data_IF_997080203532
#
_entry.id   IF_997080203532
#
_cell.length_a   1.000
_cell.length_b   1.000
_cell.length_c   1.000
_cell.angle_alpha   90.00
_cell.angle_beta   90.00
_cell.angle_gamma   90.00
#
_symmetry.space_group_name_H-M   'P 1'
#
loop_
_entity.id
_entity.type
_entity.pdbx_description
1 polymer ?
#
# COMPACT_ATOMS: atom_id res chain seq x y z
N UNK A 1 -9.82 12.45 -10.01
CA UNK A 1 -9.04 11.55 -10.78
C UNK A 1 -10.09 10.29 -11.12
N UNK A 2 -9.95 10.08 -12.08
CA UNK A 2 -11.18 8.66 -12.50
C UNK A 2 -10.39 7.25 -13.08
N UNK A 3 -10.77 6.17 -12.97
CA UNK A 3 -10.24 4.90 -13.64
C UNK A 3 -11.53 4.47 -13.81
N UNK A 4 -11.48 3.41 -14.82
CA UNK A 4 -12.54 3.21 -15.77
C UNK A 4 -13.85 3.80 -15.08
N UNK A 5 -15.14 3.83 -15.04
CA UNK A 5 -15.87 4.19 -14.65
C UNK A 5 -15.79 4.34 -13.01
N UNK A 6 -15.02 4.16 -12.10
CA UNK A 6 -14.53 4.75 -10.72
C UNK A 6 -13.86 5.80 -10.51
N UNK A 7 -14.44 6.69 -9.66
CA UNK A 7 -14.23 8.15 -9.35
C UNK A 7 -13.70 7.98 -8.07
N UNK A 8 -12.05 8.69 -8.05
CA UNK A 8 -11.69 8.61 -6.79
C UNK A 8 -11.78 9.93 -6.10
N UNK A 9 -12.29 9.94 -4.85
CA UNK A 9 -12.00 11.34 -3.89
C UNK A 9 -10.68 12.25 -4.32
N UNK A 10 -9.55 11.37 -4.03
CA UNK A 10 -7.95 11.80 -4.05
C UNK A 10 -7.39 11.24 -4.66
N UNK A 11 -6.24 11.90 -5.93
CA UNK A 11 -5.19 11.14 -6.52
C UNK A 11 -4.62 10.45 -5.71
N UNK A 12 -4.71 9.97 -4.56
CA UNK A 12 -3.58 9.34 -4.12
C UNK A 12 -4.39 8.01 -3.62
N UNK A 13 -2.98 6.77 -3.55
CA UNK A 13 -3.42 5.58 -3.33
C UNK A 13 -2.44 4.87 -2.29
N UNK A 14 -3.13 3.87 -1.54
CA UNK A 14 -2.45 2.91 -0.48
C UNK A 14 -1.76 1.73 -1.53
N UNK A 15 -0.26 1.47 -1.28
CA UNK A 15 -0.05 0.47 -2.35
C UNK A 15 -0.21 -1.18 -1.28
N UNK A 16 -0.61 -2.23 -2.13
CA UNK A 16 -0.27 -3.58 -1.49
C UNK A 16 0.58 -3.48 -0.79
N UNK A 17 0.89 -4.45 0.69
CA UNK A 17 1.83 -4.64 1.71
C UNK A 17 1.71 -5.79 2.07
N UNK A 18 2.00 -7.20 2.16
CA UNK A 18 2.22 -8.53 2.46
C UNK A 18 2.23 -7.67 4.23
N UNK A 19 1.13 -8.22 4.99
CA UNK A 19 0.92 -8.18 6.42
C UNK A 19 1.36 -7.03 6.96
N UNK A 20 0.60 -5.79 5.59
CA UNK A 20 0.45 -4.38 6.08
C UNK A 20 -1.16 -4.14 6.20
N UNK A 21 -1.22 -4.35 4.47
CA UNK A 21 -2.37 -3.80 4.32
C UNK A 21 -3.85 -4.63 4.27
N UNK A 22 -4.28 -4.97 5.56
CA UNK A 22 -5.42 -5.90 5.59
C UNK A 22 -6.21 -4.89 5.96
N UNK A 23 -7.74 -5.24 5.85
CA UNK A 23 -8.81 -4.25 6.04
C UNK A 23 -8.99 -3.16 6.82
N UNK A 24 -8.21 -3.34 8.53
CA UNK A 24 -8.29 -2.36 9.46
C UNK A 24 -7.38 -1.39 9.09
N UNK A 25 -5.84 -1.36 8.57
CA UNK A 25 -5.61 -0.78 7.99
C UNK A 25 -5.85 0.16 6.62
N UNK A 26 -6.69 -0.20 6.30
CA UNK A 26 -7.00 0.02 4.67
C UNK A 26 -8.47 1.30 5.23
N UNK A 27 -9.02 0.79 6.25
CA UNK A 27 -10.19 1.65 6.42
C UNK A 27 -9.18 2.87 7.20
N UNK A 28 -8.41 2.72 8.13
CA UNK A 28 -7.62 4.07 8.90
C UNK A 28 -7.09 4.91 7.62
N UNK A 29 -6.13 4.36 6.24
CA UNK A 29 -5.70 4.95 5.50
C UNK A 29 -6.80 5.76 4.50
N UNK A 30 -8.26 5.06 4.56
CA UNK A 30 -9.17 5.50 3.96
C UNK A 30 -9.92 7.38 4.82
N UNK A 31 -10.28 6.88 5.94
CA UNK A 31 -10.67 7.67 6.67
C UNK A 31 -9.40 8.94 6.88
N UNK A 32 -8.68 8.67 6.58
CA UNK A 32 -7.45 9.96 6.71
C UNK A 32 -7.54 10.90 5.39
N UNK A 33 -8.27 10.10 4.22
CA UNK A 33 -8.63 10.89 2.72
C UNK A 33 -7.79 9.88 1.76
N UNK A 34 -7.46 8.94 1.92
CA UNK A 34 -6.79 8.15 1.06
C UNK A 34 -7.51 7.65 -0.36
N UNK A 35 -7.39 7.77 -1.76
CA UNK A 35 -8.97 7.84 -2.82
C UNK A 35 -9.14 6.61 -3.02
N UNK A 36 -7.70 5.26 -2.87
CA UNK A 36 -8.02 4.55 -3.50
C UNK A 36 -7.41 3.41 -2.62
N UNK A 37 -7.69 2.08 -1.78
CA UNK A 37 -6.91 1.70 -1.14
C UNK A 37 -6.81 0.06 -1.83
N UNK A 38 -6.08 -0.47 -1.85
CA UNK A 38 -5.48 -1.99 -2.17
C UNK A 38 -4.98 -3.27 -1.36
N UNK A 39 -5.94 -4.19 -1.35
CA UNK A 39 -5.54 -5.57 -0.98
C UNK A 39 -4.10 -5.64 -0.88
N UNK A 40 -3.45 -6.90 0.12
CA UNK A 40 -2.71 -7.30 0.19
C UNK A 40 -3.08 -8.12 -1.20
N UNK A 41 -1.74 -9.17 -1.30
CA UNK A 41 -1.66 -9.66 -2.74
C UNK A 41 -2.07 -11.16 -2.13
N UNK A 42 -3.59 -11.72 -2.99
CA UNK A 42 -4.51 -12.56 -2.96
C UNK A 42 -3.88 -13.48 -4.27
N UNK A 43 -3.53 -15.17 -3.84
CA UNK A 43 -3.68 -15.99 -4.96
C UNK A 43 -4.56 -16.51 -5.94
N UNK A 44 -4.49 -16.60 -7.44
CA UNK A 44 -5.79 -16.80 -8.02
C UNK A 44 -5.58 -18.09 -7.50
N UNK A 45 -4.65 -19.26 -7.81
CA UNK A 45 -4.58 -20.49 -7.66
C UNK A 45 -5.30 -20.82 -6.24
N UNK A 46 -5.47 -20.20 -5.26
CA UNK A 46 -5.74 -20.31 -3.94
C UNK A 46 -7.47 -19.99 -4.13
N UNK A 47 -7.82 -19.32 -4.49
CA UNK A 47 -9.09 -18.94 -4.56
C UNK A 47 -10.05 -19.51 -5.75
N UNK A 48 -9.19 -20.50 -6.85
CA UNK A 48 -9.58 -21.75 -7.53
C UNK A 48 -9.93 -22.93 -6.45
N UNK A 49 -9.23 -23.09 -5.89
CA UNK A 49 -8.77 -24.17 -4.96
C UNK A 49 -9.75 -23.94 -3.60
N UNK A 50 -10.53 -23.20 -3.49
CA UNK A 50 -11.01 -22.80 -2.54
C UNK A 50 -11.18 -22.72 -1.10
N UNK A 51 -9.62 -22.09 -0.66
CA UNK A 51 -8.56 -21.83 0.52
C UNK A 51 -9.52 -20.70 1.48
N UNK A 52 -10.55 -20.93 2.33
CA UNK A 52 -11.02 -20.58 3.34
C UNK A 52 -10.23 -19.06 3.69
N UNK A 53 -8.85 -19.21 3.81
CA UNK A 53 -7.83 -18.18 4.16
C UNK A 53 -7.80 -17.26 2.74
N UNK A 54 -7.68 -17.62 1.80
CA UNK A 54 -7.67 -16.89 0.36
C UNK A 54 -9.00 -16.04 0.56
N UNK A 55 -9.79 -16.56 0.66
CA UNK A 55 -11.04 -16.09 -0.08
C UNK A 55 -11.17 -14.64 1.77
N UNK A 56 -11.21 -15.26 2.95
CA UNK A 56 -11.12 -14.05 3.45
C UNK A 56 -10.53 -12.90 3.46
N UNK A 57 -9.48 -12.85 2.76
CA UNK A 57 -8.62 -12.02 2.08
C UNK A 57 -9.22 -10.81 1.09
N UNK A 58 -10.64 -11.40 0.64
CA UNK A 58 -11.74 -10.88 -0.30
C UNK A 58 -12.31 -9.79 0.02
N UNK A 59 -12.77 -9.87 1.43
CA UNK A 59 -13.35 -8.75 2.65
C UNK A 59 -13.06 -7.32 1.94
N UNK A 60 -13.97 -6.53 1.97
CA UNK A 60 -14.14 -5.06 1.74
C UNK A 60 -15.04 -4.41 2.64
N UNK A 61 -14.82 -3.37 3.60
CA UNK A 61 -15.71 -2.97 4.27
C UNK A 61 -16.84 -1.76 3.41
N UNK A 62 -17.68 -1.36 3.94
CA UNK A 62 -17.96 -0.56 3.08
C UNK A 62 -17.46 1.13 3.35
N UNK A 63 -16.70 1.23 4.16
CA UNK A 63 -15.95 2.70 4.84
C UNK A 63 -14.54 2.55 3.63
N UNK A 64 -14.06 1.61 2.97
CA UNK A 64 -12.51 1.38 2.37
C UNK A 64 -12.84 1.80 1.29
N UNK A 65 -14.51 1.39 0.51
CA UNK A 65 -14.58 1.53 -0.65
C UNK A 65 -14.35 3.03 -1.73
N UNK A 66 -14.12 3.53 -2.97
CA UNK A 66 -13.48 2.26 -3.56
C UNK A 66 -12.26 1.71 -3.13
N UNK A 67 -12.45 -0.40 -3.32
CA UNK A 67 -11.26 -0.59 -2.70
C UNK A 67 -10.97 -1.39 -3.91
N UNK A 68 -9.62 -1.93 -4.16
CA UNK A 68 -8.55 -2.68 -5.49
C UNK A 68 -8.60 -4.03 -4.46
N UNK A 69 -8.69 -5.45 -4.92
CA UNK A 69 -8.40 -6.50 -4.57
C UNK A 69 -7.31 -6.72 -5.60
N UNK A 70 -5.94 -6.94 -5.26
CA UNK A 70 -5.17 -7.41 -5.57
C UNK A 70 -4.76 -8.76 -5.84
N UNK A 71 -4.67 -9.61 -7.53
CA UNK A 71 -4.63 -10.93 -8.11
C UNK A 71 -3.04 -10.98 -8.52
N UNK A 72 -2.41 -12.41 -7.82
CA UNK A 72 -1.28 -12.67 -8.42
C UNK A 72 -1.41 -14.00 -9.19
N UNK A 73 -0.45 -14.51 -9.61
CA UNK A 73 -0.28 -15.69 -10.70
C UNK A 73 0.38 -15.63 -11.60
N UNK A 74 0.37 -16.45 -12.72
CA UNK A 74 1.75 -16.66 -13.70
C UNK A 74 0.45 -17.59 -15.31
N UNK A 75 -1.15 -17.69 -14.84
CA UNK A 75 -1.76 -18.75 -15.75
C UNK A 75 -2.69 -17.70 -16.28
N UNK A 76 -2.68 -17.24 -17.66
CA UNK A 76 -4.37 -16.65 -18.07
C UNK A 76 -5.52 -16.83 -18.08
N UNK A 77 -5.75 -18.41 -17.84
CA UNK A 77 -6.70 -19.08 -17.67
C UNK A 77 -7.30 -18.88 -16.12
N UNK A 78 -6.37 -19.10 -15.21
CA UNK A 78 -7.03 -19.34 -14.07
C UNK A 78 -6.79 -17.53 -13.65
N UNK A 79 -6.12 -16.56 -13.82
CA UNK A 79 -6.40 -15.53 -13.64
C UNK A 79 -7.88 -15.19 -14.10
N UNK A 80 -8.30 -14.96 -15.13
CA UNK A 80 -9.51 -14.75 -15.58
C UNK A 80 -10.71 -15.12 -14.80
N UNK A 81 -10.74 -16.69 -14.51
CA UNK A 81 -11.46 -17.03 -13.85
C UNK A 81 -11.32 -16.51 -11.99
N UNK A 82 -10.53 -16.30 -11.59
CA UNK A 82 -10.38 -15.66 -10.12
C UNK A 82 -10.73 -14.28 -10.37
N UNK A 83 -10.62 -13.58 -11.25
CA UNK A 83 -11.14 -12.20 -11.92
C UNK A 83 -12.48 -12.54 -11.24
N UNK A 84 -13.41 -13.15 -11.96
CA UNK A 84 -14.44 -13.48 -12.16
C UNK A 84 -15.17 -13.97 -10.51
N UNK A 85 -14.20 -13.94 -9.81
CA UNK A 85 -14.96 -14.45 -8.19
C UNK A 85 -14.34 -13.37 -7.65
N UNK A 86 -13.29 -12.33 -7.77
CA UNK A 86 -13.26 -11.07 -6.95
C UNK A 86 -14.12 -10.27 -7.71
N UNK A 87 -15.09 -10.16 -9.08
CA UNK A 87 -15.74 -9.11 -9.29
C UNK A 87 -17.66 -10.00 -8.46
N UNK A 88 -17.54 -11.17 -8.52
CA UNK A 88 -18.81 -12.04 -7.93
C UNK A 88 -18.61 -11.57 -5.95
N UNK A 89 -18.11 -11.25 -5.66
CA UNK A 89 -17.74 -10.99 -4.36
C UNK A 89 -17.64 -9.47 -3.99
N UNK A 90 -17.92 -8.86 -4.82
CA UNK A 90 -18.31 -7.20 -5.15
C UNK A 90 -17.04 -6.14 -4.49
N UNK A 91 -15.52 -6.80 -5.50
CA UNK A 91 -14.42 -5.57 -5.54
C UNK A 91 -15.34 -4.51 -6.10
N UNK A 92 -14.50 -3.70 -6.37
CA UNK A 92 -14.05 -2.16 -6.93
C UNK A 92 -13.41 -1.95 -8.06
N UNK A 93 -12.34 -2.90 -7.87
CA UNK A 93 -11.37 -2.76 -8.71
C UNK A 93 -10.61 -4.45 -8.63
N UNK A 94 -10.03 -4.41 -9.45
CA UNK A 94 -9.31 -5.64 -9.78
C UNK A 94 -7.84 -4.93 -9.96
N UNK A 95 -7.00 -5.19 -8.90
CA UNK A 95 -5.29 -4.98 -9.54
C UNK A 95 -4.75 -5.92 -9.86
N UNK A 96 -3.66 -6.16 -10.53
CA UNK A 96 -2.88 -7.44 -10.97
C UNK A 96 -1.23 -6.78 -10.64
N UNK A 97 -0.70 -7.95 -9.95
CA UNK A 97 0.89 -7.95 -9.10
C UNK A 97 1.33 -8.61 -10.41
N UNK A 98 2.37 -7.49 -10.90
CA UNK A 98 3.71 -7.34 -11.45
C UNK A 98 4.78 -6.88 -10.80
N UNK A 99 4.98 -6.92 -10.07
CA UNK A 99 6.02 -6.08 -8.83
C UNK A 99 6.39 -6.52 -7.59
N UNK A 100 6.05 -7.71 -7.03
CA UNK A 100 6.27 -8.83 -5.96
C UNK A 100 8.01 -9.48 -6.69
N UNK A 101 9.27 -8.29 -5.78
CA UNK A 101 10.03 -9.32 -6.04
C UNK A 101 11.12 -10.60 -5.08
N UNK A 102 9.82 -11.11 -4.21
CA UNK A 102 10.17 -12.24 -3.22
C UNK A 102 10.33 -13.78 -3.98
N UNK A 103 11.58 -14.40 -3.76
CA UNK A 103 11.95 -15.34 -4.19
C UNK A 103 10.66 -16.18 -4.20
N UNK A 104 9.88 -16.79 -3.66
CA UNK A 104 8.72 -17.82 -3.46
C UNK A 104 7.50 -17.45 -4.89
N UNK A 105 7.68 -16.21 -4.94
CA UNK A 105 6.52 -15.57 -6.05
C UNK A 105 6.88 -15.60 -7.25
N UNK A 106 8.25 -15.25 -7.23
CA UNK A 106 9.49 -14.92 -8.35
C UNK A 106 9.95 -16.46 -9.27
N UNK A 107 9.81 -17.20 -7.97
CA UNK A 107 10.32 -18.68 -8.76
C UNK A 107 9.57 -19.36 -9.35
N UNK A 108 7.94 -19.36 -9.33
CA UNK A 108 6.60 -19.64 -9.84
C UNK A 108 6.77 -18.95 -11.12
N UNK A 109 7.48 -17.45 -11.52
CA UNK A 109 7.08 -16.78 -12.77
C UNK A 109 5.76 -16.46 -12.60
N UNK A 110 5.64 -15.78 -11.38
CA UNK A 110 4.78 -14.58 -10.85
C UNK A 110 5.13 -13.51 -10.28
N UNK A 111 4.43 -12.50 -10.28
CA UNK A 111 4.42 -11.07 -9.79
C UNK A 111 5.71 -10.22 -10.88
N UNK A 112 6.97 -9.62 -10.26
CA UNK A 112 7.77 -9.35 -10.87
C UNK A 112 8.74 -9.92 -11.85
N UNK A 113 8.37 -11.60 -11.96
CA UNK A 113 8.93 -12.33 -13.39
C UNK A 113 8.15 -12.29 -14.02
N UNK A 114 7.28 -11.85 -14.60
CA UNK A 114 6.40 -11.08 -15.50
C UNK A 114 6.96 -10.12 -16.55
N UNK A 115 7.51 -9.53 -15.59
CA UNK A 115 8.32 -8.35 -16.57
C UNK A 115 9.81 -8.72 -17.30
N UNK A 116 9.90 -9.89 -17.54
CA UNK A 116 10.95 -10.70 -18.23
C UNK A 116 10.13 -11.59 -19.63
N UNK A 117 8.61 -11.53 -19.29
CA UNK A 117 7.79 -12.05 -20.49
C UNK A 117 6.57 -11.08 -21.13
N UNK A 118 6.54 -10.15 -21.96
CA UNK A 118 5.57 -9.18 -21.97
C UNK A 118 4.95 -9.51 -22.90
N UNK A 119 4.84 -10.39 -23.64
CA UNK A 119 3.84 -11.10 -24.60
C UNK A 119 2.77 -12.26 -23.73
N UNK A 120 3.28 -12.94 -22.41
CA UNK A 120 2.40 -13.45 -21.43
C UNK A 120 1.59 -12.11 -20.52
N UNK A 121 2.83 -11.06 -20.26
CA UNK A 121 1.64 -10.23 -18.98
C UNK A 121 0.41 -9.75 -20.18
N UNK A 122 1.02 -9.43 -21.29
CA UNK A 122 -0.05 -8.94 -22.14
C UNK A 122 -1.61 -10.08 -22.09
N UNK A 123 -1.40 -11.37 -22.43
CA UNK A 123 -2.20 -12.52 -22.60
C UNK A 123 -3.32 -12.22 -21.08
N UNK A 124 -1.91 -12.60 -20.40
CA UNK A 124 -2.91 -12.27 -18.67
C UNK A 124 -3.54 -11.09 -18.59
N UNK A 125 -3.39 -9.78 -19.00
CA UNK A 125 -3.59 -8.78 -18.86
C UNK A 125 -5.06 -8.42 -19.84
N UNK A 126 -5.58 -8.84 -20.68
CA UNK A 126 -5.85 -9.11 -21.96
C UNK A 126 -7.53 -9.83 -21.33
N UNK A 127 -6.95 -11.06 -21.23
CA UNK A 127 -7.79 -12.05 -20.32
C UNK A 127 -8.35 -12.11 -19.32
N UNK A 128 -7.96 -11.39 -18.17
CA UNK A 128 -8.29 -10.67 -17.04
C UNK A 128 -9.52 -9.25 -17.42
N UNK A 129 -9.05 -8.44 -18.14
CA UNK A 129 -10.21 -7.07 -18.56
C UNK A 129 -11.48 -7.59 -19.59
N UNK A 130 -11.20 -8.44 -20.47
CA UNK A 130 -11.78 -9.10 -21.29
C UNK A 130 -12.91 -10.34 -20.23
N UNK A 131 -12.57 -10.68 -19.41
CA UNK A 131 -13.60 -11.27 -18.34
C UNK A 131 -14.35 -11.06 -17.15
N UNK A 132 -14.07 -9.83 -16.96
CA UNK A 132 -15.14 -8.89 -15.90
C UNK A 132 -15.64 -7.34 -16.92
N UNK A 133 -16.47 -6.65 -15.57
CA UNK A 133 -16.90 -5.60 -15.86
C UNK A 133 -15.84 -4.56 -15.13
N UNK A 134 -15.97 -4.88 -14.12
CA UNK A 134 -14.73 -4.11 -13.01
C UNK A 134 -13.67 -3.35 -13.75
N UNK A 135 -13.39 -2.68 -13.29
CA UNK A 135 -11.55 -1.80 -14.04
C UNK A 135 -10.91 -2.71 -13.70
N UNK A 136 -9.81 -3.13 -14.28
CA UNK A 136 -8.64 -4.09 -14.01
C UNK A 136 -7.11 -3.03 -14.14
N UNK A 137 -6.63 -2.83 -13.23
CA UNK A 137 -5.19 -2.00 -13.35
C UNK A 137 -4.10 -3.06 -12.81
N UNK A 138 -3.06 -2.48 -12.82
CA UNK A 138 -1.66 -3.26 -12.93
C UNK A 138 -0.70 -2.51 -12.04
N UNK A 139 -0.13 -3.38 -11.17
CA UNK A 139 1.13 -2.89 -10.29
C UNK A 139 2.52 -3.45 -11.20
N UNK A 140 2.85 -2.28 -11.61
CA UNK A 140 4.51 -3.01 -11.88
C UNK A 140 5.54 -2.32 -11.33
N UNK A 141 7.05 -3.26 -12.04
CA UNK A 141 8.28 -2.39 -11.28
C UNK A 141 9.07 -1.57 -12.59
N UNK A 142 9.92 -0.87 -12.40
CA UNK A 142 11.16 -0.72 -13.59
C UNK A 142 11.28 -1.62 -14.35
N UNK A 143 11.48 -2.63 -14.02
CA UNK A 143 11.64 -3.91 -15.10
C UNK A 143 12.37 -5.03 -13.97
N UNK A 144 13.47 -5.77 -14.52
CA UNK A 144 13.62 -6.72 -13.72
C UNK A 144 14.78 -6.75 -13.46
N UNK A 145 16.06 -6.30 -13.86
CA UNK A 145 17.66 -5.58 -13.43
C UNK A 145 17.76 -4.12 -14.24
N UNK A 146 18.80 -3.48 -13.60
CA UNK A 146 19.00 -2.26 -14.24
C UNK A 146 19.44 -2.44 -16.38
N UNK A 147 19.41 -4.03 -16.77
CA UNK A 147 19.88 -3.88 -18.21
C UNK A 147 18.71 -4.22 -18.87
N UNK A 148 17.35 -4.50 -18.05
CA UNK A 148 16.85 -4.66 -18.49
C UNK A 148 15.17 -3.94 -18.00
N UNK A 149 14.96 -2.73 -18.25
CA UNK A 149 14.35 -1.78 -17.72
C UNK A 149 13.34 -1.64 -18.76
N UNK A 150 11.93 -2.03 -18.94
CA UNK A 150 11.16 -2.44 -19.62
C UNK A 150 9.69 -1.65 -19.48
N UNK A 151 9.43 -1.13 -18.28
CA UNK A 151 8.00 -0.80 -17.90
C UNK A 151 7.15 0.08 -18.75
N UNK A 152 8.01 1.49 -19.23
CA UNK A 152 7.44 1.98 -20.64
C UNK A 152 6.65 0.43 -21.53
N UNK A 153 7.02 -0.35 -22.16
CA UNK A 153 6.74 -1.19 -23.12
C UNK A 153 5.81 -2.27 -22.46
N UNK A 154 5.99 -2.61 -21.16
CA UNK A 154 4.95 -3.26 -20.62
C UNK A 154 3.69 -2.27 -20.39
N UNK A 155 3.62 -0.84 -19.99
CA UNK A 155 2.81 -0.06 -19.84
C UNK A 155 1.50 -0.45 -21.16
N UNK A 156 2.32 0.42 -22.33
CA UNK A 156 1.75 0.41 -23.39
C UNK A 156 0.57 -1.06 -24.46
N UNK A 157 1.53 -2.49 -23.19
CA UNK A 157 1.06 -3.67 -24.12
C UNK A 157 -0.65 -3.79 -22.83
N UNK A 158 -0.30 -2.75 -21.75
CA UNK A 158 -0.95 -3.03 -20.47
C UNK A 158 -2.51 -2.34 -21.19
N UNK A 159 -2.27 -1.34 -21.89
CA UNK A 159 -3.43 -0.31 -21.94
C UNK A 159 -3.78 -0.68 -23.17
N UNK A 160 -3.18 -1.59 -24.29
CA UNK A 160 -3.86 -2.14 -25.40
C UNK A 160 -4.22 -3.43 -24.88
N UNK A 161 -4.12 -4.03 -23.75
CA UNK A 161 -4.84 -4.88 -23.27
C UNK A 161 -6.47 -4.41 -22.84
N UNK A 162 -6.02 -3.66 -22.62
CA UNK A 162 -7.89 -2.50 -21.76
C UNK A 162 -7.93 -2.83 -20.11
N UNK A 163 -6.21 -2.81 -19.69
CA UNK A 163 -6.52 -2.01 -18.62
C UNK A 163 -6.34 -0.26 -18.12
N UNK A 164 -7.46 -0.34 -17.17
CA UNK A 164 -8.02 0.82 -16.97
C UNK A 164 -6.70 1.90 -16.14
N UNK A 165 -5.94 1.25 -15.35
CA UNK A 165 -4.79 2.42 -15.02
C UNK A 165 -3.46 2.01 -14.29
N UNK A 166 -2.34 1.76 -14.50
CA UNK A 166 -1.03 1.41 -14.20
C UNK A 166 -0.70 2.22 -12.58
N UNK A 167 0.05 1.25 -12.20
CA UNK A 167 0.95 2.00 -10.87
C UNK A 167 2.10 1.53 -11.12
N UNK A 168 3.72 2.40 -11.05
CA UNK A 168 4.73 1.80 -11.65
C UNK A 168 5.56 2.24 -10.83
N UNK A 169 6.64 1.45 -9.55
CA UNK A 169 7.53 1.42 -8.77
C UNK A 169 8.79 1.83 -9.69
N UNK A 170 9.77 2.73 -9.13
CA UNK A 170 10.80 3.45 -9.72
C UNK A 170 11.85 2.62 -9.76
N UNK A 171 11.95 0.76 -9.16
CA UNK A 171 12.77 0.22 -8.73
C UNK A 171 12.78 -0.78 -9.80
N UNK A 172 13.92 -1.47 -9.97
CA UNK A 172 13.66 -2.90 -10.24
C UNK A 172 13.78 -4.20 -9.47
N UNK A 173 13.13 -5.22 -10.00
CA UNK A 173 13.06 -6.18 -9.29
C UNK A 173 14.40 -6.95 -8.11
N UNK A 174 15.64 -6.52 -9.00
CA UNK A 174 16.95 -6.66 -8.34
C UNK A 174 16.86 -5.58 -7.00
N UNK A 175 16.99 -4.40 -7.48
CA UNK A 175 17.06 -3.25 -6.47
C UNK A 175 16.60 -3.74 -5.38
N UNK A 176 14.83 -4.36 -4.96
CA UNK A 176 14.35 -4.64 -3.74
C UNK A 176 13.90 -3.59 -3.60
N UNK A 177 14.15 -2.82 -2.63
CA UNK A 177 14.20 -1.52 -1.81
C UNK A 177 15.16 -0.80 -1.49
N UNK A 178 16.25 -1.31 -2.14
CA UNK A 178 17.94 -0.54 -2.08
C UNK A 178 18.11 0.73 -2.84
N UNK A 179 19.09 1.20 -3.15
CA UNK A 179 19.43 2.99 -3.75
C UNK A 179 18.33 3.35 -3.57
N UNK A 180 17.69 4.58 -4.59
CA UNK A 180 16.25 5.09 -4.76
C UNK A 180 15.61 4.70 -6.26
N UNK A 181 14.15 5.19 -5.96
CA UNK A 181 13.63 4.87 -7.47
C UNK A 181 13.89 5.81 -8.38
N UNK A 182 14.08 5.45 -9.74
CA UNK A 182 14.43 6.07 -10.91
C UNK A 182 13.03 6.57 -11.15
N UNK A 183 12.57 8.11 -11.25
CA UNK A 183 11.44 8.90 -11.17
C UNK A 183 11.03 8.76 -12.83
N UNK A 184 12.03 9.08 -13.20
CA UNK A 184 12.33 8.89 -14.93
C UNK A 184 11.66 7.62 -15.34
N UNK A 185 12.00 6.75 -15.38
CA UNK A 185 10.99 5.29 -15.90
C UNK A 185 9.44 5.69 -15.36
N UNK A 186 9.57 6.63 -14.16
CA UNK A 186 7.40 6.71 -14.04
C UNK A 186 7.49 7.70 -15.10
N UNK A 187 7.91 8.81 -15.29
CA UNK A 187 7.73 10.11 -16.43
C UNK A 187 7.32 8.95 -17.96
N UNK A 188 8.39 8.34 -18.23
CA UNK A 188 8.58 7.89 -19.71
C UNK A 188 7.05 7.15 -19.61
N UNK A 189 6.90 6.60 -18.56
CA UNK A 189 5.65 5.85 -18.62
C UNK A 189 4.75 6.30 -19.04
N UNK A 190 4.28 7.65 -18.13
CA UNK A 190 3.06 7.82 -18.28
C UNK A 190 3.27 9.13 -19.81
N UNK A 191 4.43 9.35 -20.31
CA UNK A 191 4.66 9.89 -22.07
C UNK A 191 4.37 8.89 -23.10
N UNK A 192 3.99 7.22 -21.93
CA UNK A 192 3.66 6.24 -23.29
C UNK A 192 2.48 5.88 -23.05
N UNK A 193 2.00 6.28 -22.12
CA UNK A 193 0.16 5.45 -22.37
C UNK A 193 -0.62 6.82 -22.04
N UNK A 194 -2.26 6.45 -22.36
CA UNK A 194 -3.28 7.62 -21.71
C UNK A 194 -4.12 7.27 -21.12
N UNK A 195 -3.54 5.70 -20.30
CA UNK A 195 -4.17 5.57 -19.04
C UNK A 195 -3.68 6.06 -17.93
N UNK A 196 -4.23 6.67 -16.55
CA UNK A 196 -3.73 6.96 -15.34
C UNK A 196 -2.43 6.54 -15.06
N UNK A 197 -1.75 7.32 -15.02
CA UNK A 197 -0.39 6.11 -14.37
C UNK A 197 -0.04 6.61 -12.51
N UNK A 198 0.02 6.12 -11.76
CA UNK A 198 0.10 6.53 -10.07
C UNK A 198 2.19 6.38 -10.06
N UNK A 199 2.54 6.90 -9.93
CA UNK A 199 4.25 7.04 -9.55
C UNK A 199 4.22 6.04 -7.34
N UNK A 200 5.08 5.85 -7.84
CA UNK A 200 5.41 4.73 -6.32
C UNK A 200 6.87 4.63 -6.25
N UNK A 201 7.38 4.79 -5.21
CA UNK A 201 8.13 4.41 -4.78
C UNK A 201 8.93 6.24 -3.84
N UNK A 202 9.70 6.01 -3.02
CA UNK A 202 10.69 7.05 -1.88
C UNK A 202 9.46 8.07 -1.82
N UNK A 203 8.29 8.10 -1.46
CA UNK A 203 7.35 8.95 -1.03
C UNK A 203 7.02 8.58 0.75
N UNK A 204 7.89 9.75 0.92
CA UNK A 204 8.12 9.24 2.50
C UNK A 204 7.10 10.89 3.41
N UNK A 205 6.89 12.16 2.66
CA UNK A 205 6.22 12.93 3.12
C UNK A 205 5.33 13.95 1.79
N UNK A 206 4.55 14.79 2.21
CA UNK A 206 4.37 15.17 1.32
C UNK A 206 4.39 15.83 0.48
N UNK A 207 5.66 16.34 0.80
CA UNK A 207 6.86 17.70 -0.19
C UNK A 207 7.75 16.23 -1.54
N UNK A 208 7.88 14.75 -0.78
CA UNK A 208 8.06 13.92 -1.73
C UNK A 208 6.67 13.69 -3.03
N UNK A 209 5.90 13.72 -2.58
CA UNK A 209 4.76 13.61 -3.39
C UNK A 209 4.46 14.41 -4.29
N UNK A 210 4.64 15.74 -3.85
CA UNK A 210 3.93 17.07 -4.74
C UNK A 210 5.37 17.15 -5.98
N UNK A 211 6.90 16.69 -5.83
CA UNK A 211 7.47 16.55 -6.46
C UNK A 211 7.38 15.40 -7.47
N UNK A 212 7.10 14.40 -7.13
CA UNK A 212 7.06 13.06 -7.72
C UNK A 212 5.89 13.65 -8.51
N UNK A 213 4.60 14.25 -8.62
CA UNK A 213 3.63 15.06 -10.22
C UNK A 213 4.27 15.86 -10.46
N UNK A 214 5.35 16.42 -10.10
CA UNK A 214 6.01 17.76 -10.70
C UNK A 214 6.81 16.84 -11.91
N UNK A 215 7.67 16.39 -10.96
CA UNK A 215 8.86 15.88 -12.01
C UNK A 215 8.52 14.84 -13.07
N UNK A 216 7.33 14.17 -12.94
CA UNK A 216 7.43 12.69 -13.43
C UNK A 216 5.79 13.24 -14.79
N UNK A 217 4.75 14.00 -14.38
CA UNK A 217 3.87 14.11 -14.64
C UNK A 217 2.56 13.14 -14.37
N UNK A 218 2.60 12.39 -13.72
CA UNK A 218 2.04 11.13 -12.92
C UNK A 218 0.71 11.49 -12.48
N UNK A 219 -0.11 10.96 -12.73
CA UNK A 219 -1.96 11.20 -12.60
C UNK A 219 -1.95 11.48 -11.02
N UNK A 220 -1.48 10.56 -10.44
CA UNK A 220 -1.16 9.78 -8.95
C UNK A 220 -0.43 9.46 -8.26
N UNK A 221 -0.35 9.46 -6.55
CA UNK A 221 0.73 9.09 -6.42
C UNK A 221 -0.14 7.69 -5.29
N UNK A 222 1.22 6.29 -5.27
CA UNK A 222 0.81 5.38 -4.47
C UNK A 222 1.83 4.81 -3.83
N UNK A 223 1.27 5.19 -2.46
CA UNK A 223 2.14 5.62 -1.18
C UNK A 223 2.50 3.61 -0.88
N UNK A 224 3.50 3.40 -0.57
CA UNK A 224 4.07 1.92 0.61
C UNK A 224 4.43 2.46 1.53
N UNK A 225 5.56 2.34 1.73
CA UNK A 225 6.09 2.08 3.20
C UNK A 225 5.73 3.74 3.89
N UNK A 226 5.68 4.97 3.24
CA UNK A 226 5.16 6.25 3.75
C UNK A 226 4.30 6.11 4.66
N UNK A 227 3.26 5.01 4.35
CA UNK A 227 2.24 5.24 4.90
C UNK A 227 1.75 4.00 6.17
N UNK A 228 3.15 3.25 6.46
CA UNK A 228 3.10 2.52 7.51
C UNK A 228 3.96 3.10 8.72
N UNK A 229 2.58 2.89 9.52
CA UNK A 229 3.23 3.52 11.09
C UNK A 229 2.43 5.21 10.66
N UNK A 230 2.46 5.73 9.58
CA UNK A 230 2.26 6.77 9.20
C UNK A 230 0.71 7.46 8.20
N UNK A 231 -0.37 6.46 8.65
CA UNK A 231 -1.31 7.03 7.73
C UNK A 231 -1.86 8.41 7.85
N UNK A 232 -1.35 9.21 8.63
CA UNK A 232 -1.56 10.89 8.43
C UNK A 232 -0.47 11.17 6.97
N UNK A 233 -0.17 10.91 6.33
CA UNK A 233 0.19 10.78 5.05
C UNK A 233 -0.54 11.52 3.56
N UNK A 234 -1.29 10.62 4.04
CA UNK A 234 -2.93 10.58 3.30
C UNK A 234 -3.30 12.46 3.22
N UNK A 235 -3.42 12.85 4.48
CA UNK A 235 -4.03 14.08 4.95
C UNK A 235 -2.40 14.64 4.60
N UNK A 236 -1.95 14.97 4.65
CA UNK A 236 -0.41 15.78 4.59
C UNK A 236 -0.40 16.06 2.86
N UNK A 237 -0.48 14.89 2.24
CA UNK A 237 -0.58 14.96 0.39
C UNK A 237 -1.91 15.60 0.63
N UNK A 238 -2.84 15.69 1.05
CA UNK A 238 -4.44 16.03 -0.04
C UNK A 238 -4.29 17.45 0.47
N UNK A 239 -3.67 18.08 1.83
CA UNK A 239 -3.75 19.10 2.33
C UNK A 239 -2.33 19.93 1.21
N UNK A 240 -1.41 19.65 0.93
CA UNK A 240 -0.43 19.89 0.32
C UNK A 240 -0.81 20.23 -1.31
N UNK A 241 -1.76 19.05 -1.57
CA UNK A 241 -2.39 19.57 -3.05
C UNK A 241 -3.39 20.59 -3.59
N UNK A 242 -4.20 21.09 -2.21
CA UNK A 242 -5.19 21.89 -1.66
C UNK A 242 -4.56 23.48 -1.54
N UNK A 243 -3.05 23.34 -1.44
CA UNK A 243 -2.30 24.83 -1.08
C UNK A 243 -1.89 24.62 -0.03
N UNK A 244 -2.42 24.36 1.16
CA UNK A 244 -2.07 24.24 2.46
C UNK A 244 -0.24 24.03 2.87
N UNK A 245 0.18 24.90 3.61
CA UNK A 245 1.60 24.48 3.75
C UNK A 245 1.74 24.38 5.03
N UNK A 246 2.28 23.36 5.73
CA UNK A 246 2.61 22.81 6.86
C UNK A 246 2.98 21.49 7.17
N UNK A 247 4.04 21.58 8.17
CA UNK A 247 4.28 20.10 8.37
C UNK A 247 3.06 19.57 9.35
N UNK A 248 2.59 18.66 9.31
CA UNK A 248 1.64 17.92 9.97
C UNK A 248 2.32 17.37 11.47
N UNK A 249 2.15 17.64 12.23
CA UNK A 249 2.71 17.03 13.60
C UNK A 249 1.63 16.29 14.05
N UNK A 250 1.40 14.98 13.90
CA UNK A 250 0.45 14.38 14.43
C UNK A 250 1.14 13.88 16.38
N UNK A 251 0.45 14.73 17.37
CA UNK A 251 0.45 14.59 18.72
C UNK A 251 0.52 13.16 19.31
N UNK A 252 1.20 13.07 20.44
CA UNK A 252 1.56 11.82 21.00
C UNK A 252 0.19 10.87 21.03
N UNK A 253 -0.77 11.34 21.89
CA UNK A 253 -1.85 11.12 22.12
C UNK A 253 -3.03 10.67 21.21
N UNK A 254 -2.82 11.50 19.80
CA UNK A 254 -3.65 10.86 18.67
C UNK A 254 -3.03 9.75 17.87
N UNK A 255 -1.28 9.33 18.31
CA UNK A 255 -1.04 8.37 17.55
C UNK A 255 -0.66 7.13 18.24
N UNK A 256 -1.60 7.53 19.69
CA UNK A 256 -1.14 6.57 20.56
C UNK A 256 -2.72 5.74 20.68
N UNK A 257 -3.80 6.59 20.76
CA UNK A 257 -4.97 6.46 20.33
C UNK A 257 -5.36 5.55 19.27
N UNK A 258 -4.57 5.95 17.96
CA UNK A 258 -4.95 5.39 16.28
C UNK A 258 -4.16 3.98 16.88
N UNK A 259 -3.25 3.50 17.60
CA UNK A 259 -2.85 2.28 17.96
C UNK A 259 -4.15 1.80 18.74
N UNK A 260 -4.44 1.35 20.28
CA UNK A 260 -5.14 1.28 20.61
C UNK A 260 -6.58 0.92 20.08
N UNK A 261 -6.37 1.85 18.50
CA UNK A 261 -8.43 1.94 17.55
C UNK A 261 -7.80 0.49 16.96
N UNK A 262 -6.34 1.22 16.09
CA UNK A 262 -6.16 -0.17 15.21
C UNK A 262 -6.03 -1.81 15.68
N UNK A 263 -5.79 -1.80 16.81
CA UNK A 263 -5.46 -3.15 17.30
C UNK A 263 -7.05 -3.47 17.61
N UNK A 264 -7.71 -2.37 18.60
CA UNK A 264 -9.07 -3.20 18.88
C UNK A 264 -9.44 -3.92 18.01
N UNK A 265 -9.85 -3.04 16.03
CA UNK A 265 -10.54 -3.01 15.15
C UNK A 265 -9.76 -4.27 14.57
N UNK A 266 -8.29 -5.07 14.79
CA UNK A 266 -7.70 -6.44 14.43
C UNK A 266 -8.52 -7.27 15.20
N UNK A 267 -8.80 -6.99 16.53
CA UNK A 267 -9.27 -7.53 17.45
C UNK A 267 -10.99 -8.37 16.96
N UNK A 268 -11.29 -7.31 16.31
CA UNK A 268 -12.61 -7.40 16.07
C UNK A 268 -12.66 -8.20 14.65
N UNK A 269 -12.02 -8.38 13.82
CA UNK A 269 -11.44 -8.75 12.42
C UNK A 269 -11.23 -9.81 12.35
N UNK A 270 -10.44 -10.54 13.09
CA UNK A 270 -9.18 -12.19 13.05
C UNK A 270 -9.26 -12.06 14.70
N UNK A 271 -10.11 -11.95 15.90
CA UNK A 271 -9.27 -12.10 17.55
C UNK A 271 -8.04 -11.91 17.69
N UNK A 272 -8.44 -12.31 19.11
CA UNK A 272 -7.26 -11.28 20.24
C UNK A 272 -5.54 -11.84 19.64
N UNK A 273 -5.68 -13.21 19.58
CA UNK A 273 -4.23 -13.75 19.12
C UNK A 273 -3.66 -13.30 18.35
N UNK A 274 -4.66 -12.80 17.35
CA UNK A 274 -4.28 -12.73 15.62
C UNK A 274 -3.52 -11.52 15.94
N UNK A 275 -4.78 -10.25 16.12
CA UNK A 275 -4.41 -9.22 16.37
C UNK A 275 -3.76 -8.51 17.24
N UNK A 276 -2.96 -9.31 17.96
CA UNK A 276 -1.79 -8.69 19.21
C UNK A 276 -0.76 -9.08 18.43
N UNK A 277 -0.64 -10.18 17.87
CA UNK A 277 0.68 -10.53 17.03
C UNK A 277 1.19 -9.81 15.65
N UNK A 278 0.11 -9.42 14.87
CA UNK A 278 -0.24 -8.70 13.98
C UNK A 278 0.26 -7.23 14.32
N UNK A 279 -0.18 -6.39 15.57
CA UNK A 279 0.24 -5.51 15.96
C UNK A 279 1.29 -4.93 16.48
N UNK A 280 2.16 -6.02 16.65
CA UNK A 280 3.54 -5.64 17.07
C UNK A 280 4.02 -4.68 16.28
N UNK A 281 3.85 -5.56 14.83
CA UNK A 281 4.77 -4.79 13.81
C UNK A 281 4.07 -3.56 13.75
N UNK A 282 2.60 -3.01 13.63
CA UNK A 282 2.15 -2.03 13.29
C UNK A 282 2.11 -0.88 14.25
N UNK A 283 2.42 -1.42 15.95
CA UNK A 283 2.66 -0.22 16.99
C UNK A 283 4.09 -0.06 16.86
N UNK A 284 5.20 -1.03 16.53
CA UNK A 284 6.60 -0.66 16.34
C UNK A 284 6.60 0.18 15.09
N UNK A 285 6.00 0.33 14.19
CA UNK A 285 5.70 1.27 13.35
C UNK A 285 5.26 2.79 13.64
N UNK A 286 4.40 2.82 14.30
CA UNK A 286 3.92 3.90 14.75
C UNK A 286 4.65 4.75 15.59
N UNK A 287 5.72 3.72 16.51
CA UNK A 287 6.01 4.55 17.22
C UNK A 287 7.56 4.79 17.31
N UNK A 288 7.63 4.96 15.98
CA UNK A 288 9.08 5.10 15.07
C UNK A 288 9.33 6.56 15.46
N UNK A 289 10.83 7.28 16.06
CA UNK A 289 10.68 8.34 15.81
C UNK A 289 10.72 8.62 16.98
N UNK A 290 9.40 8.42 17.79
CA UNK A 290 8.96 9.18 19.11
C UNK A 290 10.35 8.84 20.21
N UNK A 291 10.10 9.77 21.16
CA UNK A 291 10.77 8.78 22.72
C UNK A 291 11.09 7.98 22.90
N UNK A 292 11.72 6.97 23.50
CA UNK A 292 11.90 5.82 23.98
C UNK A 292 11.80 4.78 23.29
N UNK A 293 11.25 4.84 22.05
CA UNK A 293 10.13 4.07 21.05
C UNK A 293 11.22 2.50 20.72
N UNK A 294 12.75 2.80 21.02
CA UNK A 294 13.25 1.17 20.89
C UNK A 294 13.07 0.72 21.80
N UNK A 295 13.21 0.94 23.17
CA UNK A 295 12.32 0.05 24.40
C UNK A 295 11.07 -0.48 24.25
N UNK A 296 10.44 0.52 23.97
CA UNK A 296 8.99 0.27 23.87
C UNK A 296 8.78 -0.83 23.17
N UNK A 297 9.40 -0.63 21.61
CA UNK A 297 9.10 -1.53 20.29
C UNK A 297 9.57 -3.10 20.41
N UNK A 298 10.62 -3.12 21.54
CA UNK A 298 11.30 -4.73 22.37
C UNK A 298 10.25 -4.95 23.24
N UNK A 299 9.63 -4.39 24.21
CA UNK A 299 8.65 -4.91 25.16
C UNK A 299 7.51 -5.46 24.24
N UNK A 300 6.99 -4.06 23.43
CA UNK A 300 5.83 -5.17 22.29
C UNK A 300 5.87 -5.95 21.71
N UNK A 301 6.63 -6.43 21.36
CA UNK A 301 7.03 -7.95 20.78
C UNK A 301 7.03 -9.12 21.88
N UNK A 302 6.84 -8.84 23.11
CA UNK A 302 6.58 -10.03 24.29
C UNK A 302 5.42 -9.91 24.63
N UNK A 303 3.96 -8.95 24.08
CA UNK A 303 3.07 -8.90 24.68
C UNK A 303 2.21 -9.81 23.86
N UNK A 304 1.11 -10.65 24.89
CA UNK A 304 0.22 -11.85 24.61
C UNK A 304 -1.32 -11.33 24.49
N UNK A 305 -1.66 -10.16 25.03
CA UNK A 305 -3.04 -10.06 25.06
C UNK A 305 -3.57 -8.22 24.45
N UNK A 306 -4.27 -8.08 24.63
CA UNK A 306 -4.65 -6.75 24.22
C UNK A 306 -4.86 -6.11 25.71
N UNK A 307 -5.00 -7.00 26.64
CA UNK A 307 -4.80 -5.75 28.18
C UNK A 307 -3.63 -5.73 28.22
N UNK A 308 -2.63 -6.17 28.15
CA UNK A 308 -1.05 -6.17 28.15
C UNK A 308 -0.65 -5.05 27.59
N UNK A 309 -1.60 -4.82 26.15
CA UNK A 309 -0.99 -3.94 25.08
C UNK A 309 -1.14 -2.27 25.85
N UNK A 310 -2.32 -2.83 26.13
CA UNK A 310 -3.06 -1.24 26.67
C UNK A 310 -2.25 -0.75 27.79
N UNK A 311 -1.61 -1.53 28.89
CA UNK A 311 -1.37 -1.42 29.87
C UNK A 311 0.06 -0.55 29.90
N UNK A 312 0.84 -1.45 28.55
CA UNK A 312 2.18 -0.81 28.22
C UNK A 312 1.68 0.24 27.27
N UNK A 313 1.35 0.87 26.94
CA UNK A 313 0.36 1.80 25.84
C UNK A 313 0.54 2.67 27.23
N UNK A 314 -0.30 2.83 28.22
CA UNK A 314 -0.91 3.81 29.37
C UNK A 314 0.81 3.84 30.02
N UNK A 315 1.63 3.32 30.72
CA UNK A 315 2.80 3.26 30.77
C UNK A 315 3.67 4.30 29.72
N UNK A 316 4.23 3.82 28.39
CA UNK A 316 4.19 4.77 27.42
C UNK A 316 3.88 6.20 27.54
N UNK A 317 2.39 6.65 27.28
CA UNK A 317 1.90 7.55 27.46
C UNK A 317 3.04 8.90 28.81
N UNK A 318 2.32 7.99 30.13
CA UNK A 318 3.20 8.54 31.15
C UNK A 318 4.97 9.30 30.81
N UNK A 319 5.75 8.04 30.64
CA UNK A 319 6.92 8.28 30.45
C UNK A 319 7.68 9.28 29.54
N UNK A 320 6.66 8.95 28.18
CA UNK A 320 6.95 9.92 27.34
C UNK A 320 6.63 11.39 27.35
N UNK A 321 5.40 11.90 27.97
CA UNK A 321 5.27 13.32 28.50
C UNK A 321 5.87 13.62 29.20
N UNK A 322 6.52 13.25 30.48
CA UNK A 322 7.38 13.48 31.19
C UNK A 322 8.83 14.18 30.80
N UNK A 323 9.37 13.02 29.29
CA UNK A 323 10.73 13.31 28.87
C UNK A 323 10.55 14.67 27.65
N UNK A 324 9.43 14.68 27.45
CA UNK A 324 8.96 15.62 26.41
C UNK A 324 8.90 16.91 27.20
N UNK A 325 7.88 17.27 28.68
CA UNK A 325 7.74 18.44 29.21
C UNK A 325 9.24 18.70 29.74
N UNK A 326 10.09 17.43 30.60
CA UNK A 326 11.75 18.38 30.59
C UNK A 326 12.82 18.72 29.42
N UNK A 327 12.64 18.01 28.43
CA UNK A 327 13.12 18.87 26.94
C UNK A 327 12.56 20.27 26.88
N UNK A 328 11.23 20.86 26.67
CA UNK A 328 10.77 22.12 26.66
C UNK A 328 11.35 22.49 27.48
N UNK A 329 11.32 22.31 29.30
CA UNK A 329 11.96 23.39 30.22
C UNK A 329 13.19 23.65 30.14
N UNK A 330 14.32 22.49 29.52
CA UNK A 330 15.84 22.54 29.28
C UNK A 330 16.23 23.64 27.99
N UNK A 331 15.33 23.52 26.85
CA UNK A 331 15.22 24.38 25.76
C UNK A 331 14.64 26.13 26.13
N UNK A 332 13.84 26.09 27.01
CA UNK A 332 13.08 27.27 27.25
C UNK A 332 13.97 28.11 28.75
N UNK A 333 15.45 27.06 29.21
CA UNK A 333 16.18 27.88 30.45
C UNK A 333 17.63 28.18 29.49
N UNK A 334 17.66 27.81 28.10
CA UNK A 334 18.96 28.48 27.27
C UNK A 334 18.67 29.75 26.00
N UNK A 335 17.73 30.28 26.05
CA UNK A 335 17.26 31.76 25.56
C UNK A 335 17.68 32.99 26.65
#
# INVERSE_FOLDING_TARGET
>A
MQIGNIRLSAPVALAPMAGITDMPFRIICKELGCGLVVSEMVSAKGLLYKNVKTFDMLRIAQEERPAAIQLFGSNPMELARAAKIVEADGADIIDFNMGCPVPKIVNNGEGSALMKNPQLAYEILARMADSVKIPVTVKIRAGWDEKNINAPKIALLAEKAGVAAIAVHGRTREQYYNGKADWNVIKKVKETVKIPVFGNGDILTAADGLRMLKETGCDGLMIGRGADGNPWIFTEIINALNGSCGKYEVPLDVRLHMIERHLQMLKDFKGEVIAVKEMRRHAGAYLKGMPMAAEYRRRINELNTCEEFGALLREYRNEAEKFLAAKHNFCSEAD
#
